data_IF_747263154566
#
_entry.id   IF_747263154566
#
_cell.length_a   1.000
_cell.length_b   1.000
_cell.length_c   1.000
_cell.angle_alpha   90.00
_cell.angle_beta   90.00
_cell.angle_gamma   90.00
#
_symmetry.space_group_name_H-M   'P 1'
#
loop_
_entity.id
_entity.type
_entity.pdbx_description
1 polymer ?
#
# COMPACT_ATOMS: atom_id res chain seq x y z
N UNK A 1 -3.64 -11.37 1.68
CA UNK A 1 -2.47 -10.05 1.22
C UNK A 1 -1.21 -10.78 0.98
N UNK A 2 -0.33 -11.62 2.17
CA UNK A 2 1.22 -11.24 2.38
C UNK A 2 0.80 -12.31 0.68
N UNK A 3 0.37 -13.78 0.40
CA UNK A 3 0.21 -14.09 -0.98
C UNK A 3 0.30 -13.42 -2.63
N UNK A 4 -0.62 -12.23 -2.01
CA UNK A 4 -0.79 -11.32 -3.57
C UNK A 4 0.58 -10.88 -3.54
N UNK A 5 0.75 -10.08 -2.35
CA UNK A 5 2.64 -9.32 -2.50
C UNK A 5 3.30 -9.89 -3.39
N UNK A 6 4.09 -11.14 -2.24
CA UNK A 6 4.65 -12.49 -2.95
C UNK A 6 4.83 -12.56 -4.58
N UNK A 7 3.52 -13.23 -4.96
CA UNK A 7 3.27 -13.61 -6.62
C UNK A 7 3.25 -12.55 -7.41
N UNK A 8 3.01 -11.22 -6.90
CA UNK A 8 3.10 -10.06 -7.62
C UNK A 8 4.29 -9.48 -7.92
N UNK A 9 4.40 -9.17 -8.99
CA UNK A 9 5.67 -8.45 -9.66
C UNK A 9 5.36 -6.96 -10.39
N UNK A 10 5.52 -6.08 -9.80
CA UNK A 10 5.45 -4.37 -9.80
C UNK A 10 6.53 -3.86 -10.05
N UNK A 11 6.51 -3.12 -11.18
CA UNK A 11 7.45 -2.20 -10.96
C UNK A 11 7.50 -1.04 -10.18
N UNK A 12 6.46 -0.41 -9.98
CA UNK A 12 6.12 0.29 -9.35
C UNK A 12 5.41 0.32 -7.81
N UNK A 13 5.78 1.19 -6.80
CA UNK A 13 5.31 0.96 -5.16
C UNK A 13 3.93 1.43 -5.39
N UNK A 14 3.95 2.09 -5.86
CA UNK A 14 2.57 2.97 -6.34
C UNK A 14 1.29 1.83 -6.42
N UNK A 15 1.71 1.01 -7.58
CA UNK A 15 0.50 0.23 -7.88
C UNK A 15 0.69 -1.02 -7.24
N UNK A 16 1.52 -1.18 -5.92
CA UNK A 16 0.96 -2.31 -5.51
C UNK A 16 0.26 -1.92 -3.92
N UNK A 17 0.70 -0.47 -3.82
CA UNK A 17 0.44 0.08 -2.60
C UNK A 17 -1.63 0.39 -2.77
N UNK A 18 -2.54 0.32 -4.36
CA UNK A 18 -3.23 0.55 -4.90
C UNK A 18 -3.80 -0.62 -4.62
N UNK A 19 -3.42 -1.78 -5.29
CA UNK A 19 -4.34 -3.28 -5.44
C UNK A 19 -4.36 -3.63 -3.82
N UNK A 20 -3.34 -3.26 -2.98
CA UNK A 20 -3.35 -3.85 -1.67
C UNK A 20 -4.35 -3.05 -0.60
N UNK A 21 -4.51 -1.87 -1.50
CA UNK A 21 -5.96 -1.01 -0.65
C UNK A 21 -6.67 -1.30 -1.40
N UNK A 22 -7.11 -1.59 -2.32
CA UNK A 22 -8.42 -2.27 -2.80
C UNK A 22 -8.79 -3.69 -2.55
N UNK A 23 -8.09 -4.36 -1.84
CA UNK A 23 -8.57 -5.66 -1.72
C UNK A 23 -9.04 -5.66 -0.59
N UNK A 24 -8.11 -4.70 0.52
CA UNK A 24 -8.49 -4.44 2.01
C UNK A 24 -10.09 -3.86 2.31
N UNK A 25 -10.22 -2.87 1.14
CA UNK A 25 -11.51 -2.40 1.44
C UNK A 25 -12.68 -3.40 1.00
N UNK A 26 -12.90 -3.94 -0.57
CA UNK A 26 -13.10 -5.17 -0.58
C UNK A 26 -13.42 -5.74 0.07
N UNK A 27 -12.43 -6.73 0.72
CA UNK A 27 -12.60 -8.27 1.81
C UNK A 27 -13.19 -7.82 3.00
N UNK A 28 -12.69 -6.95 3.71
CA UNK A 28 -13.21 -6.24 5.13
C UNK A 28 -13.89 -5.32 5.46
N UNK A 29 -15.01 -4.64 3.72
CA UNK A 29 -15.67 -3.82 4.20
C UNK A 29 -15.52 -2.38 5.42
N UNK A 30 -14.41 -2.25 5.01
CA UNK A 30 -13.65 -0.57 5.81
C UNK A 30 -14.49 0.26 5.31
N UNK A 31 -14.95 1.14 5.80
CA UNK A 31 -14.85 2.27 4.95
C UNK A 31 -13.85 3.07 4.70
N UNK A 32 -12.53 3.26 5.67
CA UNK A 32 -11.51 3.86 5.21
C UNK A 32 -10.36 3.14 5.78
N UNK A 33 -9.03 3.33 4.73
CA UNK A 33 -7.75 3.00 5.07
C UNK A 33 -6.88 4.07 4.93
N UNK A 34 -5.65 3.89 5.92
CA UNK A 34 -4.52 4.59 5.51
C UNK A 34 -3.50 3.40 5.52
N UNK A 35 -2.95 3.40 4.31
CA UNK A 35 -1.70 2.56 4.04
C UNK A 35 -0.19 3.33 3.82
N UNK A 36 0.65 2.74 4.27
CA UNK A 36 2.18 3.08 4.36
C UNK A 36 3.27 2.19 3.60
N UNK A 37 3.76 2.41 2.52
CA UNK A 37 4.39 1.25 2.36
C UNK A 37 5.58 2.08 1.69
N UNK A 38 6.81 1.42 2.62
CA UNK A 38 8.14 1.89 2.43
C UNK A 38 9.56 0.93 2.00
N UNK A 39 10.20 1.00 0.88
CA UNK A 39 10.96 0.69 0.27
C UNK A 39 12.20 0.97 1.28
N UNK A 40 13.21 0.14 1.91
CA UNK A 40 14.02 0.15 2.71
C UNK A 40 15.46 0.38 2.10
N UNK A 41 16.02 1.52 2.18
CA UNK A 41 17.61 1.26 1.48
C UNK A 41 17.15 1.95 -0.50
N UNK A 42 16.02 2.21 -0.86
CA UNK A 42 15.87 2.15 -2.09
C UNK A 42 16.69 3.67 -2.42
N UNK A 43 17.11 4.45 -1.95
CA UNK A 43 17.75 5.84 -2.00
C UNK A 43 19.47 5.73 -0.86
N UNK A 44 20.33 5.83 -2.09
CA UNK A 44 21.52 5.95 -1.48
C UNK A 44 21.80 7.30 -0.32
N UNK A 45 21.80 6.94 1.31
CA UNK A 45 21.66 8.08 2.41
C UNK A 45 20.35 7.90 2.71
N UNK A 46 19.13 7.66 2.47
CA UNK A 46 17.53 7.58 3.30
C UNK A 46 17.90 6.24 3.67
N UNK A 47 17.09 6.63 4.96
CA UNK A 47 17.14 5.53 5.99
C UNK A 47 15.46 4.30 4.96
N UNK A 48 14.70 5.08 4.52
CA UNK A 48 13.71 4.64 3.71
C UNK A 48 13.08 5.73 2.99
N UNK A 49 12.80 5.38 1.77
CA UNK A 49 11.38 5.83 0.91
C UNK A 49 10.61 4.86 0.42
N UNK A 50 9.34 5.81 0.88
CA UNK A 50 8.09 5.27 0.71
C UNK A 50 6.50 6.22 -0.08
N UNK A 51 5.41 5.79 0.02
CA UNK A 51 4.24 6.30 -0.02
C UNK A 51 3.73 6.17 1.13
N UNK A 52 2.51 6.95 1.25
CA UNK A 52 1.15 7.00 2.23
C UNK A 52 0.04 7.29 1.16
N UNK A 53 -1.09 6.10 1.45
CA UNK A 53 -2.16 6.79 0.50
C UNK A 53 -3.78 6.95 2.01
N UNK A 54 -4.76 7.48 1.34
CA UNK A 54 -5.56 6.95 2.11
C UNK A 54 -7.05 6.79 1.12
N UNK A 55 -7.76 5.43 1.53
CA UNK A 55 -8.86 4.97 0.56
C UNK A 55 -10.40 4.88 1.26
N UNK A 56 -10.94 5.38 0.44
CA UNK A 56 -12.24 5.13 1.24
C UNK A 56 -12.78 6.71 1.55
N UNK A 57 -14.26 6.47 2.38
CA UNK A 57 -14.27 7.44 2.96
C UNK A 57 -14.61 7.68 4.60
N UNK A 58 -13.38 8.72 4.69
CA UNK A 58 -13.29 8.84 6.53
C UNK A 58 -14.75 9.07 7.36
N UNK A 59 -14.67 8.10 8.19
CA UNK A 59 -16.00 8.50 8.98
C UNK A 59 -15.86 9.89 9.97
N UNK A 60 -16.95 10.74 9.62
CA UNK A 60 -17.23 12.24 10.08
C UNK A 60 -16.57 11.85 11.92
#
# INVERSE_FOLDING_TARGET
IIQFVEESRFELVETLAEEVAALVLKEFDVPWLRLTLNKLGAVRGSRSVGIRIERGEKPA
#
